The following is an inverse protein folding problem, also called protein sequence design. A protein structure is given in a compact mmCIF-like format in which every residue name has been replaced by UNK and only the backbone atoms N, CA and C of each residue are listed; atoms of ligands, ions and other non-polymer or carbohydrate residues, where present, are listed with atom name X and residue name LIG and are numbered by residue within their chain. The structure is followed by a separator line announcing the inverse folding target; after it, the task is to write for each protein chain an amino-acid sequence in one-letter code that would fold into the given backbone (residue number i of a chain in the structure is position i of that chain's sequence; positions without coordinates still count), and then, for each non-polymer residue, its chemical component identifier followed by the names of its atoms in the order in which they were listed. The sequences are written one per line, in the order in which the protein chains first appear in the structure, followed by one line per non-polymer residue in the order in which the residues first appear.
data_IF_074408699141
#
_entry.id   IF_074408699141
#
_cell.length_a   1.000
_cell.length_b   1.000
_cell.length_c   1.000
_cell.angle_alpha   90.00
_cell.angle_beta   90.00
_cell.angle_gamma   90.00
#
_symmetry.space_group_name_H-M   'P 1'
#
loop_
_entity.id
_entity.type
_entity.pdbx_description
1 polymer ?
#
# COMPACT_ATOMS: atom_id res chain seq x y z
N UNK A 1 13.59 0.92 9.49
CA UNK A 1 14.00 2.02 8.53
C UNK A 1 15.26 1.68 8.14
N UNK A 2 16.36 1.96 9.27
CA UNK A 2 18.08 2.48 9.49
C UNK A 2 18.52 1.50 8.11
N UNK A 3 18.12 0.28 8.25
CA UNK A 3 19.14 -1.03 7.44
C UNK A 3 18.51 -0.89 6.12
N UNK A 4 17.69 -0.94 5.99
CA UNK A 4 16.72 -0.59 4.28
C UNK A 4 17.14 0.91 3.40
N UNK A 5 17.53 1.76 4.76
CA UNK A 5 18.44 3.33 3.92
C UNK A 5 19.33 3.08 4.10
N UNK A 6 20.02 2.67 4.65
CA UNK A 6 21.53 2.27 4.39
C UNK A 6 21.85 1.43 3.25
N UNK A 7 20.96 0.65 2.60
CA UNK A 7 21.05 0.24 1.18
C UNK A 7 20.83 0.84 0.15
N UNK A 8 20.06 2.21 0.25
CA UNK A 8 19.29 2.98 -0.69
C UNK A 8 18.15 2.86 -0.77
N UNK A 9 17.39 1.99 0.00
CA UNK A 9 15.60 2.09 -0.14
C UNK A 9 14.93 3.17 0.06
N UNK A 10 13.67 3.45 -0.42
CA UNK A 10 13.04 4.52 -0.22
C UNK A 10 12.06 3.65 0.57
N UNK A 11 11.00 4.57 1.96
CA UNK A 11 10.69 4.04 3.17
C UNK A 11 8.93 5.26 2.76
N UNK A 12 8.38 3.91 2.27
CA UNK A 12 7.20 4.52 2.29
C UNK A 12 6.32 3.85 3.37
N UNK A 13 5.52 4.87 4.32
CA UNK A 13 5.11 4.16 5.70
C UNK A 13 3.71 4.72 5.23
N UNK A 14 2.51 3.93 5.63
CA UNK A 14 1.33 3.54 6.33
C UNK A 14 1.54 3.70 7.95
N UNK A 15 0.60 4.74 8.28
CA UNK A 15 0.53 5.01 9.71
C UNK A 15 -0.84 5.23 10.02
N UNK A 16 -1.31 5.29 12.07
CA UNK A 16 -2.01 5.44 12.29
C UNK A 16 -2.28 7.58 12.31
N UNK A 17 -3.16 7.92 11.61
CA UNK A 17 -3.64 10.00 12.16
C UNK A 17 -3.15 10.13 13.67
N UNK A 18 -2.21 10.95 13.51
CA UNK A 18 -1.56 11.21 14.90
C UNK A 18 -0.32 10.93 15.25
N UNK A 19 0.37 9.43 14.73
CA UNK A 19 1.38 9.43 14.85
C UNK A 19 3.08 9.97 14.08
N UNK A 20 2.92 10.99 14.09
CA UNK A 20 3.98 11.75 13.73
C UNK A 20 5.34 11.47 14.04
N UNK A 21 5.46 11.28 14.78
CA UNK A 21 7.10 10.65 15.43
C UNK A 21 7.57 9.56 13.98
N UNK A 22 7.19 8.44 13.82
CA UNK A 22 7.37 7.38 12.70
C UNK A 22 6.92 8.24 10.99
N UNK A 23 6.05 8.83 11.15
CA UNK A 23 6.09 10.14 9.63
C UNK A 23 7.62 10.84 9.32
N UNK A 24 7.85 11.28 10.76
CA UNK A 24 8.67 12.36 9.97
C UNK A 24 10.22 11.60 9.71
N UNK A 25 10.24 9.91 10.13
CA UNK A 25 11.58 8.93 9.86
C UNK A 25 11.01 8.47 8.32
N UNK A 26 9.86 8.99 7.67
CA UNK A 26 9.93 8.28 6.47
C UNK A 26 9.58 9.24 5.15
N UNK A 27 10.52 8.38 4.02
CA UNK A 27 10.45 9.38 2.52
C UNK A 27 9.00 9.70 2.18
N UNK A 28 8.07 8.83 2.73
CA UNK A 28 6.64 9.26 2.04
C UNK A 28 5.60 8.74 2.95
N UNK A 29 5.24 9.46 4.34
CA UNK A 29 3.75 9.29 4.65
C UNK A 29 2.46 9.19 4.52
N UNK A 30 1.74 8.03 4.59
CA UNK A 30 0.25 8.06 4.20
C UNK A 30 -0.56 7.91 5.46
N UNK A 31 -0.86 8.98 6.00
CA UNK A 31 -1.75 8.72 7.09
C UNK A 31 -3.07 8.02 6.76
N UNK A 32 -3.68 7.28 7.71
CA UNK A 32 -4.85 6.36 7.76
C UNK A 32 -5.11 6.74 9.04
N UNK A 33 -7.31 6.44 9.23
CA UNK A 33 -7.69 7.12 10.40
C UNK A 33 -7.21 5.67 11.34
N UNK A 34 -7.49 6.37 12.53
CA UNK A 34 -6.99 5.44 13.63
C UNK A 34 -8.62 4.99 14.24
N UNK A 35 -7.65 3.69 14.33
CA UNK A 35 -9.19 3.04 14.29
C UNK A 35 -8.50 1.82 15.33
N UNK A 36 -9.45 0.71 16.08
CA UNK A 36 -9.26 -0.33 16.63
C UNK A 36 -8.35 -1.85 16.00
N UNK A 37 -7.23 -1.95 16.94
CA UNK A 37 -6.00 -2.64 15.99
C UNK A 37 -6.65 -3.94 15.73
N UNK A 38 -7.79 -4.31 16.13
CA UNK A 38 -8.22 -5.17 15.31
C UNK A 38 -9.07 -5.29 13.70
N UNK A 39 -9.35 -3.95 13.48
CA UNK A 39 -10.22 -3.23 12.32
C UNK A 39 -9.11 -2.72 11.70
N UNK A 40 -7.58 -2.09 11.61
CA UNK A 40 -6.84 -1.58 11.25
C UNK A 40 -5.86 -2.28 9.88
N UNK A 41 -6.18 -3.55 9.55
CA UNK A 41 -5.85 -4.46 7.95
C UNK A 41 -6.94 -3.85 7.11
N UNK A 42 -8.17 -3.65 7.48
CA UNK A 42 -9.22 -2.88 6.23
C UNK A 42 -8.73 -1.61 5.73
N UNK A 43 -8.28 -0.78 6.96
CA UNK A 43 -7.99 0.52 7.01
C UNK A 43 -6.80 0.38 5.64
N UNK A 44 -5.70 0.17 5.95
CA UNK A 44 -4.13 -0.26 5.67
C UNK A 44 -4.22 -0.58 4.31
N UNK A 45 -5.01 -1.61 4.12
CA UNK A 45 -4.71 -1.63 2.52
C UNK A 45 -5.51 -1.10 1.69
N UNK A 46 -6.63 -0.27 1.94
CA UNK A 46 -7.08 0.74 0.97
C UNK A 46 -5.71 1.92 0.13
N UNK A 47 -4.93 1.98 0.77
CA UNK A 47 -3.95 2.75 0.10
C UNK A 47 -3.14 1.88 -1.41
N UNK A 48 -2.87 0.54 -0.12
CA UNK A 48 -2.28 0.02 -1.34
C UNK A 48 -3.01 -0.67 -2.42
N UNK A 49 -4.12 -0.77 -2.39
CA UNK A 49 -4.83 -0.79 -3.29
C UNK A 49 -4.89 0.11 -4.20
N UNK A 50 -5.21 1.50 -3.92
CA UNK A 50 -5.08 2.93 -5.05
C UNK A 50 -3.61 2.89 -5.23
N UNK A 51 -2.05 2.46 -4.99
CA UNK A 51 -0.98 2.29 -5.23
C UNK A 51 -0.93 1.42 -6.33
N UNK A 52 -1.82 0.52 -6.43
CA UNK A 52 -1.70 -0.75 -7.58
C UNK A 52 -2.16 -0.32 -8.61
N UNK A 53 -3.76 0.49 -8.33
CA UNK A 53 -4.66 1.08 -9.44
C UNK A 53 -3.88 1.83 -9.94
N UNK A 54 -3.33 2.99 -9.51
CA UNK A 54 -2.49 4.15 -10.14
C UNK A 54 -1.16 3.91 -10.62
N UNK A 55 -0.56 2.72 -10.12
CA UNK A 55 0.61 2.47 -11.34
C UNK A 55 0.28 1.47 -12.39
N UNK A 56 -1.26 0.62 -12.53
CA UNK A 56 -1.41 0.07 -13.11
C UNK A 56 -1.99 1.26 -14.26
N UNK A 57 -2.49 1.77 -14.35
CA UNK A 57 -2.82 2.79 -15.27
C UNK A 57 -1.77 3.62 -15.36
N UNK A 58 -1.12 3.75 -14.92
CA UNK A 58 0.30 4.54 -15.23
C UNK A 58 1.34 4.50 -16.31
N UNK A 59 0.94 2.47 -15.73
CA UNK A 59 1.75 1.70 -17.16
C UNK A 59 1.04 1.47 -17.85
N UNK A 60 0.09 1.96 -18.52
CA UNK A 60 -0.68 1.34 -19.69
C UNK A 60 -1.14 -0.01 -19.53
N UNK A 61 -1.97 -0.68 -18.33
CA UNK A 61 -2.29 -2.07 -18.00
C UNK A 61 -3.58 -1.98 -17.85
N UNK A 62 -4.23 -3.01 -18.63
CA UNK A 62 -5.70 -3.36 -18.34
C UNK A 62 -5.96 -3.92 -16.60
N UNK A 63 -6.55 -2.85 -16.04
CA UNK A 63 -6.79 -3.03 -14.22
C UNK A 63 -7.56 -3.73 -14.04
N UNK A 64 -8.82 -4.00 -14.87
CA UNK A 64 -9.81 -5.06 -14.50
C UNK A 64 -9.60 -6.65 -15.44
N UNK A 65 -8.98 -6.78 -16.25
CA UNK A 65 -8.61 -7.79 -17.07
C UNK A 65 -7.24 -8.58 -17.05
N UNK A 66 -6.40 -8.28 -15.91
CA UNK A 66 -4.99 -8.22 -16.17
C UNK A 66 -4.39 -10.03 -16.30
N UNK A 67 -3.47 -9.48 -17.16
CA UNK A 67 -2.84 -10.82 -18.10
C UNK A 67 -2.74 -11.93 -17.47
N UNK A 68 -3.36 -13.03 -17.91
CA UNK A 68 -3.32 -14.65 -17.08
C UNK A 68 -4.08 -14.51 -16.33
N UNK A 69 -5.08 -13.72 -15.63
CA UNK A 69 -6.09 -13.97 -14.39
C UNK A 69 -7.21 -14.55 -14.92
N UNK A 70 -7.91 -15.46 -14.24
CA UNK A 70 -9.68 -15.28 -14.43
C UNK A 70 -10.25 -14.85 -13.02
N UNK A 71 -11.24 -14.28 -12.88
CA UNK A 71 -12.18 -13.64 -11.98
C UNK A 71 -12.11 -15.15 -10.55
N UNK A 72 -12.27 -15.93 -11.01
CA UNK A 72 -12.45 -17.18 -10.39
C UNK A 72 -12.03 -18.22 -10.77
N UNK A 73 -10.90 -19.34 -10.87
CA UNK A 73 -10.55 -20.26 -11.51
C UNK A 73 -11.96 -21.21 -10.69
N UNK A 74 -12.34 -21.90 -11.98
CA UNK A 74 -13.46 -22.63 -11.96
C UNK A 74 -13.33 -24.23 -12.79
N UNK A 75 -12.20 -24.84 -12.55
CA UNK A 75 -11.47 -26.07 -13.29
C UNK A 75 -11.27 -26.81 -11.95
N UNK A 76 -11.76 -28.07 -12.11
CA UNK A 76 -11.26 -29.22 -11.40
C UNK A 76 -9.83 -29.58 -12.05
#
# INVERSE_FOLDING_TARGET
FQECRARGAKIILIHDEGDDEAAMEADIAIAVPSTHSVISPLLTVVPLQLLAYHAAVELGKDVDKPRNLAKSVTVE
#
